data_IF_918430428647
#
_entry.id   IF_918430428647
#
_cell.length_a   1.000
_cell.length_b   1.000
_cell.length_c   1.000
_cell.angle_alpha   90.00
_cell.angle_beta   90.00
_cell.angle_gamma   90.00
#
_symmetry.space_group_name_H-M   'P 1'
#
loop_
_entity.id
_entity.type
_entity.pdbx_description
1 polymer ?
#
# COMPACT_ATOMS: atom_id res chain seq x y z
N UNK A 1 -18.90 3.89 -10.60
CA UNK A 1 -18.04 3.27 -10.09
C UNK A 1 -18.18 2.25 -8.55
N UNK A 2 -17.74 1.40 -8.66
CA UNK A 2 -17.82 0.78 -7.43
C UNK A 2 -16.41 1.15 -5.88
N UNK A 3 -17.07 1.33 -5.13
CA UNK A 3 -16.23 1.41 -4.29
C UNK A 3 -16.21 1.25 -2.76
N UNK A 4 -15.03 0.73 -2.08
CA UNK A 4 -15.54 0.32 -0.86
C UNK A 4 -14.50 1.25 -0.17
N UNK A 5 -15.34 1.45 1.28
CA UNK A 5 -14.19 2.08 2.69
C UNK A 5 -14.51 1.11 3.59
N UNK A 6 -13.18 0.62 4.22
CA UNK A 6 -13.23 -0.42 5.77
C UNK A 6 -12.40 0.12 6.59
N UNK A 7 -13.75 0.34 7.22
CA UNK A 7 -13.08 1.09 8.71
C UNK A 7 -13.17 0.32 9.65
N UNK A 8 -11.66 -0.35 10.28
CA UNK A 8 -11.43 -1.30 10.99
C UNK A 8 -10.79 -1.39 12.20
N UNK A 9 -11.55 -0.88 13.25
CA UNK A 9 -11.44 -1.10 14.71
C UNK A 9 -10.27 -2.40 15.04
N UNK A 10 -10.63 -3.74 14.19
CA UNK A 10 -10.02 -5.23 14.60
C UNK A 10 -9.87 -5.52 13.29
N UNK A 11 -8.91 -6.36 13.02
CA UNK A 11 -8.38 -7.14 12.26
C UNK A 11 -9.34 -8.46 12.12
N UNK A 12 -9.14 -9.08 13.38
CA UNK A 12 -10.42 -10.51 12.81
C UNK A 12 -11.33 -10.24 12.04
N UNK A 13 -11.94 -8.97 12.38
CA UNK A 13 -13.25 -8.84 11.99
C UNK A 13 -12.79 -8.08 10.26
N UNK A 14 -11.87 -7.37 9.93
CA UNK A 14 -11.57 -7.56 8.49
C UNK A 14 -11.57 -8.83 7.42
N UNK A 15 -10.63 -9.57 8.19
CA UNK A 15 -10.25 -10.89 7.97
C UNK A 15 -11.63 -11.97 7.12
N UNK A 16 -12.19 -11.49 8.62
CA UNK A 16 -13.94 -12.37 8.34
C UNK A 16 -14.64 -11.66 7.06
N UNK A 17 -15.10 -9.97 7.40
CA UNK A 17 -15.44 -9.47 6.45
C UNK A 17 -14.87 -10.18 4.32
N UNK A 18 -13.30 -9.82 4.67
CA UNK A 18 -12.93 -10.10 3.09
C UNK A 18 -13.06 -11.50 3.04
N UNK A 19 -12.85 -12.63 3.80
CA UNK A 19 -13.41 -14.17 3.17
C UNK A 19 -14.88 -14.59 2.75
N UNK A 20 -15.89 -13.28 3.28
CA UNK A 20 -17.45 -14.01 2.99
C UNK A 20 -17.66 -12.82 2.26
N UNK A 21 -17.42 -11.43 1.54
CA UNK A 21 -17.95 -10.73 0.65
C UNK A 21 -17.57 -11.21 -0.61
N UNK A 22 -18.71 -11.56 -1.20
CA UNK A 22 -18.86 -11.71 -2.77
C UNK A 22 -18.93 -9.98 -2.89
N UNK A 23 -17.86 -9.62 -3.46
CA UNK A 23 -17.55 -8.24 -4.67
C UNK A 23 -16.84 -8.21 -5.74
N UNK A 24 -17.47 -7.67 -7.00
CA UNK A 24 -17.33 -7.98 -8.04
C UNK A 24 -15.79 -6.91 -8.27
N UNK A 25 -15.44 -6.50 -9.73
CA UNK A 25 -14.11 -5.57 -9.58
C UNK A 25 -14.89 -4.04 -9.03
N UNK A 26 -13.83 -3.61 -8.04
CA UNK A 26 -13.81 -2.64 -6.88
C UNK A 26 -13.01 -1.55 -7.81
N UNK A 27 -13.21 -0.42 -8.22
CA UNK A 27 -12.14 0.60 -8.34
C UNK A 27 -11.53 1.39 -7.66
N UNK A 28 -11.97 1.59 -6.63
CA UNK A 28 -11.54 1.97 -5.19
C UNK A 28 -11.92 1.31 -3.95
N UNK A 29 -10.57 0.88 -3.17
CA UNK A 29 -10.79 0.37 -1.89
C UNK A 29 -10.07 0.83 -1.04
N UNK A 30 -10.58 1.67 0.01
CA UNK A 30 -10.27 2.45 1.56
C UNK A 30 -9.94 1.37 2.27
N UNK A 31 -8.79 1.60 2.87
CA UNK A 31 -8.38 0.59 4.36
C UNK A 31 -8.26 1.62 5.36
N UNK A 32 -9.00 1.97 6.24
CA UNK A 32 -8.97 2.53 7.32
C UNK A 32 -8.79 1.52 8.52
N UNK A 33 -7.94 1.46 9.69
CA UNK A 33 -7.72 0.95 10.91
C UNK A 33 -6.98 1.64 12.13
N UNK A 34 -7.75 1.82 13.12
CA UNK A 34 -7.11 2.24 14.43
C UNK A 34 -5.72 1.44 15.01
N UNK A 35 -5.23 0.50 14.48
CA UNK A 35 -4.77 -0.53 14.87
C UNK A 35 -3.32 -0.97 15.00
N UNK A 36 -2.60 -1.02 15.52
CA UNK A 36 -0.68 -1.03 15.03
C UNK A 36 -0.27 -2.66 14.79
N UNK A 37 -1.33 -3.78 14.11
CA UNK A 37 -1.10 -5.21 13.74
C UNK A 37 -0.53 -4.54 12.26
N UNK A 38 0.51 -4.11 11.46
CA UNK A 38 1.02 -3.75 10.62
C UNK A 38 0.89 -4.49 9.30
N UNK A 39 1.59 -6.00 10.25
CA UNK A 39 1.79 -7.58 9.26
C UNK A 39 0.34 -7.89 8.51
N UNK A 40 -0.48 -8.20 9.70
CA UNK A 40 -2.10 -8.96 9.40
C UNK A 40 -2.64 -7.72 8.93
N UNK A 41 -2.64 -6.43 8.98
CA UNK A 41 -3.63 -5.55 8.46
C UNK A 41 -3.13 -5.40 6.58
N UNK A 42 -1.54 -5.39 6.43
CA UNK A 42 -0.76 -5.73 4.98
C UNK A 42 -1.39 -6.50 3.97
N UNK A 43 -1.19 -8.21 4.90
CA UNK A 43 -1.75 -9.46 3.74
C UNK A 43 -3.04 -9.61 3.58
N UNK A 44 -4.06 -9.01 4.59
CA UNK A 44 -5.10 -8.68 4.20
C UNK A 44 -5.60 -7.63 3.28
N UNK A 45 -5.19 -6.79 3.22
CA UNK A 45 -4.89 -5.66 2.20
C UNK A 45 -4.55 -6.37 0.91
N UNK A 46 -3.67 -7.28 0.70
CA UNK A 46 -3.02 -7.66 -0.75
C UNK A 46 -4.24 -8.99 -1.46
N UNK A 47 -5.17 -9.43 -0.14
CA UNK A 47 -6.07 -10.66 -0.40
C UNK A 47 -7.07 -9.49 -0.78
N UNK A 48 -7.48 -8.64 -0.54
CA UNK A 48 -8.73 -7.72 -1.18
C UNK A 48 -8.14 -7.33 -2.03
N UNK A 49 -6.74 -6.45 -2.88
CA UNK A 49 -6.68 -6.49 -3.98
C UNK A 49 -6.81 -7.56 -4.87
N UNK A 50 -6.28 -8.81 -4.58
CA UNK A 50 -6.50 -10.02 -5.89
C UNK A 50 -8.12 -9.82 -5.90
N UNK A 51 -8.74 -9.94 -4.78
CA UNK A 51 -9.95 -10.88 -4.55
C UNK A 51 -11.20 -9.77 -5.48
N UNK A 52 -10.68 -8.40 -5.51
CA UNK A 52 -11.84 -7.34 -5.71
C UNK A 52 -11.29 -6.81 -7.19
N UNK A 53 -10.69 -7.10 -7.50
CA UNK A 53 -9.68 -6.75 -9.09
C UNK A 53 -9.38 -5.54 -8.82
N UNK A 54 -8.83 -4.58 -8.04
CA UNK A 54 -8.88 -3.32 -7.30
C UNK A 54 -7.71 -2.36 -8.02
N UNK A 55 -8.13 -1.13 -8.61
CA UNK A 55 -7.60 0.08 -9.50
C UNK A 55 -6.58 0.83 -8.60
N UNK A 56 -7.61 0.97 -7.31
CA UNK A 56 -7.07 2.09 -6.67
C UNK A 56 -6.75 1.77 -5.52
N UNK A 57 -5.59 1.67 -4.62
CA UNK A 57 -6.04 1.43 -3.14
C UNK A 57 -5.19 2.54 -2.23
N UNK A 58 -6.09 2.79 -1.12
CA UNK A 58 -5.74 3.81 -0.54
C UNK A 58 -5.74 2.92 1.23
N UNK A 59 -4.31 3.11 1.59
CA UNK A 59 -4.10 2.43 2.69
C UNK A 59 -3.56 3.35 4.06
N UNK A 60 -4.54 3.85 5.25
CA UNK A 60 -4.09 4.61 6.16
C UNK A 60 -3.67 4.23 7.33
N UNK A 61 -2.79 3.11 7.13
CA UNK A 61 -1.96 2.76 8.73
C UNK A 61 -0.87 3.53 8.36
N UNK A 62 0.02 3.21 9.96
CA UNK A 62 1.22 3.33 10.01
C UNK A 62 2.31 2.29 9.22
N UNK A 63 2.95 2.23 8.68
CA UNK A 63 3.92 1.38 7.90
C UNK A 63 5.21 1.56 8.40
N UNK A 64 5.57 1.45 9.87
CA UNK A 64 6.58 1.94 10.66
C UNK A 64 7.13 0.31 10.53
N UNK A 65 6.91 -0.40 9.47
CA UNK A 65 8.28 -1.63 9.26
C UNK A 65 7.94 -1.99 7.87
N UNK A 66 9.23 -2.70 7.36
CA UNK A 66 9.69 -3.28 6.12
C UNK A 66 8.39 -4.14 5.10
N UNK A 67 7.88 -3.40 3.98
CA UNK A 67 7.11 -4.07 3.19
C UNK A 67 8.18 -5.08 2.66
N UNK A 68 9.27 -5.48 2.61
CA UNK A 68 9.90 -6.31 2.07
C UNK A 68 10.12 -7.69 2.59
N UNK A 69 8.95 -8.06 3.52
CA UNK A 69 8.83 -9.39 4.22
C UNK A 69 7.42 -9.67 3.62
N UNK A 70 6.49 -8.75 2.89
CA UNK A 70 5.33 -9.37 2.04
C UNK A 70 5.59 -10.08 1.12
N UNK A 71 5.13 -11.31 0.89
CA UNK A 71 5.09 -11.78 -0.36
C UNK A 71 4.01 -11.28 -0.96
N UNK A 72 4.20 -9.86 -2.07
CA UNK A 72 3.57 -9.32 -3.18
C UNK A 72 3.90 -10.42 -4.05
N UNK A 73 1.92 -10.82 -4.46
CA UNK A 73 2.07 -11.04 -5.51
C UNK A 73 1.95 -9.93 -6.72
N UNK A 74 2.56 -10.40 -7.33
CA UNK A 74 2.60 -9.65 -8.61
C UNK A 74 1.20 -8.91 -8.97
N UNK A 75 0.94 -7.56 -8.97
CA UNK A 75 -0.64 -7.27 -9.00
C UNK A 75 -0.87 -6.33 -10.31
N UNK A 76 -0.95 -6.57 -11.32
CA UNK A 76 -1.45 -6.05 -12.55
C UNK A 76 -2.29 -5.02 -12.96
N UNK A 77 -2.98 -4.70 -12.00
CA UNK A 77 -4.73 -4.42 -11.95
C UNK A 77 -4.60 -2.56 -11.15
N UNK A 78 -3.10 -2.81 -10.28
CA UNK A 78 -3.05 -1.46 -9.26
C UNK A 78 -2.25 -0.77 -10.15
N UNK A 79 -3.10 0.42 -10.26
CA UNK A 79 -2.80 1.70 -11.04
C UNK A 79 -2.49 2.66 -10.41
N UNK A 80 -3.11 2.85 -8.62
CA UNK A 80 -2.82 3.89 -7.89
C UNK A 80 -2.84 3.04 -6.61
N UNK A 81 -1.90 3.77 -5.89
CA UNK A 81 -1.58 3.11 -4.52
C UNK A 81 -1.20 4.28 -3.58
N UNK A 82 -1.95 4.70 -2.69
CA UNK A 82 -1.44 5.78 -1.64
C UNK A 82 -1.37 4.70 -0.15
N UNK A 83 -0.30 5.18 0.03
CA UNK A 83 0.82 4.94 1.48
C UNK A 83 0.88 5.92 2.56
N UNK A 84 0.41 5.71 3.94
CA UNK A 84 0.96 6.44 5.22
C UNK A 84 1.78 5.77 5.53
N UNK A 85 2.80 6.70 6.21
CA UNK A 85 4.08 6.51 7.16
C UNK A 85 4.42 5.22 6.71
N UNK A 86 5.40 4.86 5.56
CA UNK A 86 5.88 4.28 5.05
C UNK A 86 7.99 4.71 4.64
N UNK A 87 8.47 3.33 4.84
CA UNK A 87 9.64 3.98 5.02
C UNK A 87 10.24 4.17 3.65
N UNK A 88 10.51 5.10 3.18
CA UNK A 88 11.58 5.64 1.85
C UNK A 88 12.20 4.30 1.20
N UNK A 89 12.59 3.61 1.61
CA UNK A 89 13.65 2.53 1.17
C UNK A 89 12.47 1.18 0.84
N UNK A 90 11.58 1.26 0.95
CA UNK A 90 10.15 0.53 0.62
C UNK A 90 9.63 0.85 -0.87
N UNK A 91 10.05 1.93 -1.01
CA UNK A 91 9.86 2.75 -2.48
C UNK A 91 10.19 1.75 -4.10
N UNK A 92 11.42 1.50 -4.12
CA UNK A 92 11.97 0.35 -4.79
C UNK A 92 11.55 -1.21 -4.85
N UNK A 93 11.24 -1.25 -4.06
CA UNK A 93 9.98 -2.69 -3.49
C UNK A 93 8.67 -2.50 -3.95
N UNK A 94 7.93 -1.56 -3.85
CA UNK A 94 6.61 -0.78 -4.23
C UNK A 94 6.54 -0.94 -5.82
N UNK A 95 8.16 -0.86 -6.44
CA UNK A 95 7.49 -0.24 -7.62
C UNK A 95 7.47 -1.68 -8.65
N UNK A 96 9.06 -2.55 -8.03
CA UNK A 96 9.27 -3.76 -8.65
C UNK A 96 7.41 -4.70 -8.84
N UNK A 97 7.41 -4.27 -7.48
CA UNK A 97 5.79 -5.58 -7.44
C UNK A 97 4.72 -4.80 -8.36
N UNK A 98 4.30 -3.63 -8.58
CA UNK A 98 3.41 -3.12 -9.21
C UNK A 98 3.66 -2.68 -10.23
N UNK A 99 3.85 -3.69 -11.63
CA UNK A 99 4.61 -3.18 -13.28
C UNK A 99 3.51 -2.02 -13.38
N UNK A 100 2.16 -1.94 -13.38
CA UNK A 100 1.66 -1.35 -13.69
C UNK A 100 0.45 -0.10 -12.56
N UNK A 101 1.54 0.53 -11.86
CA UNK A 101 1.43 1.13 -11.01
C UNK A 101 2.00 2.94 -11.90
N UNK A 102 0.87 3.88 -11.95
CA UNK A 102 1.02 4.90 -12.78
C UNK A 102 1.14 5.75 -11.41
N UNK A 103 0.93 5.68 -10.49
CA UNK A 103 0.81 6.99 -9.07
C UNK A 103 1.00 6.13 -7.88
N UNK A 104 1.98 6.85 -7.34
CA UNK A 104 2.55 6.48 -6.22
C UNK A 104 1.94 7.51 -5.23
N UNK A 105 1.58 7.56 -3.75
CA UNK A 105 1.55 8.48 -3.12
C UNK A 105 1.66 7.85 -1.70
N UNK A 106 3.25 8.52 -1.05
CA UNK A 106 3.42 7.88 0.01
C UNK A 106 3.75 9.45 1.04
N UNK A 107 2.43 9.21 1.87
CA UNK A 107 1.96 10.51 2.85
C UNK A 107 2.87 9.93 4.05
N UNK A 108 3.53 11.08 5.05
CA UNK A 108 4.44 11.41 5.85
C UNK A 108 5.41 10.14 5.87
N UNK A 109 6.45 10.03 5.18
CA UNK A 109 6.97 9.00 4.63
C UNK A 109 8.39 9.38 5.79
N UNK A 110 8.68 8.33 5.96
CA UNK A 110 9.61 8.24 7.07
C UNK A 110 11.59 7.42 5.91
N UNK A 111 12.05 8.26 6.71
CA UNK A 111 13.42 8.83 6.14
C UNK A 111 14.23 8.29 6.82
N UNK A 112 15.19 7.04 6.97
CA UNK A 112 16.48 6.97 7.87
C UNK A 112 17.30 7.36 7.23
N UNK A 113 18.36 8.04 8.24
CA UNK A 113 19.81 8.70 7.73
C UNK A 113 20.52 7.20 8.23
N UNK A 114 20.41 6.55 6.78
CA UNK A 114 21.14 5.38 6.12
C UNK A 114 21.78 6.09 4.83
N UNK A 115 23.43 5.96 4.73
CA UNK A 115 24.56 6.37 3.48
C UNK A 115 23.63 6.32 2.20
N UNK A 116 23.10 4.99 2.05
CA UNK A 116 21.94 4.49 0.60
C UNK A 116 20.70 5.54 0.96
N UNK A 117 20.46 6.01 1.25
CA UNK A 117 19.04 6.94 1.52
C UNK A 117 19.06 8.17 0.78
N UNK A 118 20.39 9.07 1.78
CA UNK A 118 20.53 10.38 1.34
C UNK A 118 20.86 10.56 -0.16
N UNK A 119 21.89 9.28 -0.61
CA UNK A 119 21.76 9.20 -2.14
C UNK A 119 21.09 9.33 -2.99
N UNK A 120 19.80 8.42 -2.73
CA UNK A 120 18.89 7.86 -3.79
C UNK A 120 18.07 9.07 -3.61
N UNK A 121 17.49 10.24 -2.51
CA UNK A 121 17.13 11.55 -2.60
C UNK A 121 17.95 12.41 -3.54
N UNK A 122 19.04 12.46 -3.06
CA UNK A 122 19.89 13.64 -3.87
C UNK A 122 19.73 13.41 -5.63
N UNK A 123 19.36 12.22 -5.86
CA UNK A 123 19.15 12.33 -7.48
C UNK A 123 17.89 12.52 -7.95
N UNK A 124 16.74 12.41 -6.56
CA UNK A 124 15.49 12.75 -7.07
C UNK A 124 14.83 14.60 -7.26
N UNK A 125 16.08 15.38 -6.45
CA UNK A 125 16.06 16.40 -6.27
C UNK A 125 16.31 17.15 -7.85
N UNK A 126 17.11 16.34 -8.79
CA UNK A 126 17.18 16.79 -9.71
C UNK A 126 16.48 16.66 -10.74
N UNK A 127 15.60 15.32 -10.81
CA UNK A 127 14.36 15.50 -11.42
C UNK A 127 13.08 15.93 -11.56
N UNK A 128 13.01 17.13 -10.92
CA UNK A 128 11.91 18.01 -10.71
C UNK A 128 12.61 19.73 -11.41
N UNK A 129 13.32 19.59 -11.80
CA UNK A 129 13.78 21.17 -12.09
C UNK A 129 13.96 21.28 -13.76
N UNK A 130 13.32 20.53 -14.66
CA UNK A 130 13.09 20.59 -16.25
C UNK A 130 11.78 20.93 -16.07
#
# INVERSE_FOLDING_TARGET
MASLTLNCSDHTQLEHFLKHVECGSLNLLVIKSDTPNIKTNWTIALRAITQFQVRKLEFYHDLDYQIGAAQWLFQYKLEHLTILKCLFQEYVAIIQHFPNLRTLVMRDCIVHNNEGTMGALSHLTYASAL
#
